data_IF_219225778527
#
_entry.id   IF_219225778527
#
_cell.length_a   1.000
_cell.length_b   1.000
_cell.length_c   1.000
_cell.angle_alpha   90.00
_cell.angle_beta   90.00
_cell.angle_gamma   90.00
#
_symmetry.space_group_name_H-M   'P 1'
#
loop_
_entity.id
_entity.type
_entity.pdbx_description
1 polymer ?
#
# COMPACT_ATOMS: atom_id res chain seq x y z
N UNK A 1 -12.35 13.36 -26.52
CA UNK A 1 -12.22 11.94 -25.61
C UNK A 1 -11.05 11.88 -25.12
N UNK A 2 -10.83 11.44 -23.63
CA UNK A 2 -9.91 11.51 -22.45
C UNK A 2 -9.67 9.51 -23.40
N UNK A 3 -8.07 9.35 -23.41
CA UNK A 3 -7.59 7.99 -23.43
C UNK A 3 -7.77 7.62 -22.54
N UNK A 4 -7.49 6.01 -22.52
CA UNK A 4 -8.02 4.93 -21.06
C UNK A 4 -6.89 5.51 -20.44
N UNK A 5 -5.74 5.42 -20.79
CA UNK A 5 -4.19 5.93 -19.91
C UNK A 5 -4.48 7.11 -19.04
N UNK A 6 -5.06 8.52 -19.94
CA UNK A 6 -5.00 9.41 -19.43
C UNK A 6 -6.10 9.65 -18.29
N UNK A 7 -7.04 8.91 -17.91
CA UNK A 7 -8.05 8.70 -17.19
C UNK A 7 -7.30 7.56 -16.12
N UNK A 8 -6.31 7.06 -16.26
CA UNK A 8 -5.46 6.33 -15.23
C UNK A 8 -4.44 7.02 -14.84
N UNK A 9 -4.10 7.86 -15.67
CA UNK A 9 -2.78 8.90 -15.02
C UNK A 9 -3.65 10.31 -13.74
N UNK A 10 -4.65 10.23 -14.25
CA UNK A 10 -5.65 11.41 -13.55
C UNK A 10 -5.53 10.91 -12.25
N UNK A 11 -6.68 9.39 -12.05
CA UNK A 11 -6.47 8.18 -11.04
C UNK A 11 -5.74 8.43 -9.88
N UNK A 12 -4.44 8.11 -10.75
CA UNK A 12 -2.72 8.11 -10.07
C UNK A 12 -2.59 9.39 -9.19
N UNK A 13 -2.56 10.39 -10.05
CA UNK A 13 -1.99 11.98 -9.42
C UNK A 13 -2.96 12.19 -8.71
N UNK A 14 -4.51 12.45 -9.10
CA UNK A 14 -5.65 12.62 -7.50
C UNK A 14 -5.34 11.89 -6.55
N UNK A 15 -4.61 10.52 -6.65
CA UNK A 15 -4.79 9.82 -5.22
C UNK A 15 -3.22 9.57 -4.52
N UNK A 16 -2.58 9.68 -5.50
CA UNK A 16 -1.11 10.07 -4.88
C UNK A 16 -1.09 11.23 -4.30
N UNK A 17 -1.20 12.29 -4.88
CA UNK A 17 -1.57 13.88 -4.40
C UNK A 17 -1.90 14.14 -3.03
N UNK A 18 -3.45 13.28 -2.62
CA UNK A 18 -3.96 13.35 -1.55
C UNK A 18 -3.30 12.50 -0.36
N UNK A 19 -2.29 11.68 -0.39
CA UNK A 19 -1.89 10.64 -0.46
C UNK A 19 -0.40 11.77 0.83
N UNK A 20 0.44 11.90 -0.28
CA UNK A 20 1.25 13.10 0.00
C UNK A 20 0.98 14.21 1.20
N UNK A 21 -0.17 14.86 0.58
CA UNK A 21 -0.98 16.10 1.74
C UNK A 21 -0.79 15.38 3.17
N UNK A 22 -1.13 14.11 3.27
CA UNK A 22 -1.71 13.26 4.32
C UNK A 22 -0.76 12.51 4.95
N UNK A 23 0.59 12.09 4.19
CA UNK A 23 2.23 11.25 4.64
C UNK A 23 3.20 11.95 4.44
N UNK A 24 3.66 12.51 5.59
CA UNK A 24 5.13 13.06 5.62
C UNK A 24 5.90 12.05 5.08
N UNK A 25 6.35 11.39 5.46
CA UNK A 25 7.56 10.06 5.21
C UNK A 25 7.24 9.78 3.66
N UNK A 26 6.05 9.89 2.82
CA UNK A 26 6.37 9.76 1.23
C UNK A 26 6.23 10.84 0.62
N UNK A 27 6.00 12.05 1.56
CA UNK A 27 6.18 13.86 0.57
C UNK A 27 7.77 14.22 0.83
N UNK A 28 8.09 13.25 1.90
CA UNK A 28 9.78 13.65 1.78
C UNK A 28 10.45 12.38 0.83
N UNK A 29 9.96 11.33 0.61
CA UNK A 29 10.57 10.99 -0.72
C UNK A 29 10.24 11.61 -2.19
N UNK A 30 9.06 11.64 -2.17
CA UNK A 30 9.00 12.44 -3.84
C UNK A 30 9.79 13.55 -3.42
N UNK A 31 9.51 14.85 -2.48
CA UNK A 31 10.86 16.18 -2.66
C UNK A 31 11.94 15.11 -3.75
N UNK A 32 12.68 14.34 -2.22
CA UNK A 32 14.27 13.75 -2.47
C UNK A 32 13.93 13.42 -4.05
N UNK A 33 13.16 12.33 -4.91
CA UNK A 33 13.04 11.80 -6.52
C UNK A 33 12.83 13.03 -7.12
N UNK A 34 12.18 13.75 -6.64
CA UNK A 34 11.46 14.93 -7.65
C UNK A 34 12.78 16.00 -7.87
N UNK A 35 13.74 16.59 -7.09
CA UNK A 35 14.82 16.90 -7.04
C UNK A 35 16.10 16.33 -7.74
N UNK A 36 15.92 14.59 -7.73
CA UNK A 36 16.40 14.57 -9.25
C UNK A 36 15.77 14.07 -10.83
N UNK A 37 14.68 14.76 -10.58
CA UNK A 37 14.11 14.43 -12.02
C UNK A 37 13.18 13.00 -12.21
N UNK A 38 13.07 12.12 -10.76
CA UNK A 38 12.54 11.02 -10.89
C UNK A 38 11.14 10.95 -10.75
N UNK A 39 10.46 11.38 -9.41
CA UNK A 39 9.52 11.58 -9.20
C UNK A 39 8.99 10.05 -8.28
N UNK A 40 7.82 9.79 -7.87
CA UNK A 40 7.45 8.33 -7.22
C UNK A 40 6.89 7.40 -8.10
N UNK A 41 6.73 7.58 -9.46
CA UNK A 41 5.40 6.90 -10.05
C UNK A 41 6.50 5.40 -10.54
N UNK A 42 7.84 5.94 -11.00
CA UNK A 42 8.37 4.49 -11.33
C UNK A 42 9.31 3.63 -10.20
N UNK A 43 8.84 3.74 -9.26
CA UNK A 43 9.08 3.37 -8.04
C UNK A 43 8.04 2.73 -6.74
N UNK A 44 7.11 3.50 -7.37
CA UNK A 44 5.28 2.38 -6.28
C UNK A 44 5.32 1.59 -6.78
N UNK A 45 5.50 0.45 -5.99
CA UNK A 45 5.12 -1.27 -6.21
C UNK A 45 3.44 -1.21 -6.25
N UNK A 46 2.96 -0.96 -5.47
CA UNK A 46 1.65 -1.37 -4.73
C UNK A 46 0.81 0.26 -3.98
N UNK A 47 -0.21 0.49 -4.28
CA UNK A 47 -1.27 1.31 -3.77
C UNK A 47 -2.12 0.80 -2.94
N UNK A 48 -2.48 0.52 -1.56
CA UNK A 48 -3.29 0.16 -0.72
C UNK A 48 -4.65 0.67 -0.70
N UNK A 49 -5.81 0.12 -0.75
CA UNK A 49 -7.19 0.37 -0.29
C UNK A 49 -7.69 -0.27 0.19
N UNK A 50 -8.38 0.28 1.24
CA UNK A 50 -9.39 -0.55 2.61
C UNK A 50 -10.88 0.18 2.28
N UNK A 51 -11.47 -1.29 2.21
CA UNK A 51 -13.25 -0.66 1.54
C UNK A 51 -13.98 -1.93 2.56
N UNK A 52 -14.92 -1.47 2.20
CA UNK A 52 -16.13 -2.80 3.62
C UNK A 52 -16.77 -3.26 2.14
N UNK A 53 -16.82 -3.21 0.96
CA UNK A 53 -17.05 -4.05 -0.51
C UNK A 53 -16.04 -4.05 -1.41
N UNK A 54 -15.25 -5.04 -1.73
CA UNK A 54 -13.88 -5.12 -2.68
C UNK A 54 -14.54 -5.06 -3.79
N UNK A 55 -15.79 -5.74 -4.39
CA UNK A 55 -16.07 -6.08 -5.65
C UNK A 55 -16.96 -4.60 -5.65
N UNK A 56 -17.83 -4.04 -4.56
CA UNK A 56 -18.31 -2.68 -5.29
C UNK A 56 -16.83 -1.41 -5.53
N UNK A 57 -15.94 -1.52 -4.66
CA UNK A 57 -14.70 -0.72 -4.76
C UNK A 57 -13.84 -0.82 -6.24
N UNK A 58 -13.68 -2.13 -6.20
CA UNK A 58 -13.18 -2.38 -7.40
C UNK A 58 -13.67 -1.82 -8.91
N UNK A 59 -15.36 -1.61 -8.93
CA UNK A 59 -15.73 -1.35 -10.21
C UNK A 59 -14.91 -0.07 -10.84
N UNK A 60 -14.52 1.25 -10.00
CA UNK A 60 -13.72 1.80 -10.97
C UNK A 60 -12.28 1.80 -11.24
N UNK A 61 -11.50 0.41 -10.96
CA UNK A 61 -10.59 0.05 -11.45
C UNK A 61 -10.58 -0.64 -12.51
N UNK A 62 -11.66 -1.36 -12.79
CA UNK A 62 -12.17 -2.59 -13.67
C UNK A 62 -12.24 -1.36 -14.82
N UNK A 63 -12.94 -0.66 -14.78
CA UNK A 63 -13.31 0.64 -15.58
C UNK A 63 -11.97 1.48 -16.04
N UNK A 64 -11.14 1.51 -15.47
CA UNK A 64 -9.75 1.90 -15.87
C UNK A 64 -8.91 0.62 -16.47
N UNK A 65 -9.38 -0.62 -16.77
CA UNK A 65 -9.27 -1.15 -17.68
C UNK A 65 -7.73 -2.58 -16.66
N UNK A 66 -8.08 -2.08 -15.09
CA UNK A 66 -7.21 -3.12 -14.37
C UNK A 66 -7.73 -4.79 -14.48
N UNK A 67 -6.93 -5.33 -13.70
CA UNK A 67 -7.76 -6.34 -13.91
C UNK A 67 -7.48 -7.58 -12.61
N UNK A 68 -7.90 -7.85 -12.10
CA UNK A 68 -7.74 -8.77 -10.90
C UNK A 68 -6.86 -10.09 -11.27
N UNK A 69 -6.06 -10.40 -10.66
CA UNK A 69 -5.01 -11.12 -10.55
C UNK A 69 -5.40 -12.83 -9.66
N UNK A 70 -5.79 -12.94 -10.96
CA UNK A 70 -6.20 -14.98 -10.48
C UNK A 70 -5.36 -15.60 -10.54
N UNK A 71 -4.28 -15.52 -10.76
CA UNK A 71 -2.80 -16.41 -10.33
C UNK A 71 -2.67 -16.04 -8.91
N UNK A 72 -2.89 -14.91 -8.15
CA UNK A 72 -2.19 -14.92 -6.79
C UNK A 72 -3.86 -14.99 -6.32
N UNK A 73 -5.01 -14.81 -7.02
CA UNK A 73 -6.23 -15.26 -6.05
C UNK A 73 -6.46 -14.24 -4.59
N UNK A 74 -7.88 -14.93 -4.19
CA UNK A 74 -7.98 -14.09 -2.77
C UNK A 74 -6.80 -14.36 -2.02
N UNK A 75 -6.41 -13.20 -1.17
CA UNK A 75 -5.49 -13.66 -0.03
C UNK A 75 -6.37 -13.40 1.64
N UNK A 76 -6.45 -14.73 1.84
CA UNK A 76 -6.92 -14.54 3.14
C UNK A 76 -6.35 -14.65 4.25
N UNK A 77 -6.37 -13.58 5.94
CA UNK A 77 -5.90 -13.53 6.75
C UNK A 77 -6.87 -13.48 8.09
N UNK A 78 -6.18 -13.64 9.06
CA UNK A 78 -7.53 -14.24 10.02
C UNK A 78 -8.85 -13.80 10.20
N UNK A 79 -9.03 -12.55 9.77
CA UNK A 79 -10.24 -11.42 10.46
C UNK A 79 -10.60 -10.31 8.69
N UNK A 80 -9.44 -10.92 7.80
CA UNK A 80 -9.67 -10.11 6.41
C UNK A 80 -9.19 -10.44 5.59
N UNK A 81 -9.25 -10.14 4.31
CA UNK A 81 -8.98 -10.83 3.48
C UNK A 81 -8.89 -9.54 2.12
N UNK A 82 -8.02 -10.21 0.93
CA UNK A 82 -7.95 -8.60 -0.07
C UNK A 82 -7.59 -9.33 -1.73
N UNK A 83 -8.08 -8.82 -2.40
CA UNK A 83 -7.58 -8.98 -3.77
C UNK A 83 -6.99 -8.10 -4.33
N UNK A 84 -5.74 -8.47 -5.54
CA UNK A 84 -4.45 -7.41 -5.91
C UNK A 84 -5.47 -7.41 -7.77
N UNK A 85 -5.40 -6.07 -7.88
CA UNK A 85 -5.87 -5.48 -9.58
C UNK A 85 -4.78 -5.17 -10.11
N UNK A 86 -3.62 -5.33 -11.36
CA UNK A 86 -3.04 -5.11 -11.53
C UNK A 86 -3.01 -4.73 -13.27
N UNK A 87 -2.55 -3.54 -14.17
CA UNK A 87 -2.38 -2.85 -15.47
C UNK A 87 -1.14 -2.68 -15.43
N UNK A 88 -0.56 -3.24 -16.56
CA UNK A 88 0.78 -3.52 -17.00
C UNK A 88 1.02 -1.54 -17.22
N UNK A 89 2.05 -1.40 -16.53
CA UNK A 89 2.93 0.00 -16.64
C UNK A 89 2.35 0.98 -15.31
N UNK A 90 1.28 0.64 -14.72
CA UNK A 90 0.88 1.16 -13.62
C UNK A 90 1.33 -0.03 -12.01
N UNK A 91 1.12 0.57 -10.91
CA UNK A 91 1.14 -0.05 -9.89
C UNK A 91 0.38 -0.96 -9.67
N UNK A 92 0.70 -1.95 -8.80
CA UNK A 92 -0.58 -3.02 -8.40
C UNK A 92 -1.82 -2.60 -7.14
N UNK A 93 -2.73 -2.48 -7.54
CA UNK A 93 -3.75 -1.79 -6.54
C UNK A 93 -3.86 -3.35 -5.03
N UNK A 94 -3.83 -3.41 -3.85
CA UNK A 94 -4.56 -4.09 -3.29
C UNK A 94 -5.61 -3.52 -2.91
N UNK A 95 -6.71 -4.11 -2.45
CA UNK A 95 -7.70 -4.30 -2.25
C UNK A 95 -7.79 -4.71 -1.01
N UNK A 96 -8.09 -4.55 0.10
CA UNK A 96 -8.71 -5.07 1.44
C UNK A 96 -9.99 -5.05 2.13
N UNK A 97 -10.63 -5.79 2.62
CA UNK A 97 -11.43 -5.60 3.67
C UNK A 97 -11.72 -6.98 4.78
N UNK A 98 -12.67 -6.57 5.57
CA UNK A 98 -13.10 -7.47 6.97
C UNK A 98 -13.76 -8.71 6.19
N UNK A 99 -13.75 -9.71 6.78
CA UNK A 99 -15.08 -11.18 6.85
C UNK A 99 -16.13 -10.23 7.14
N UNK A 100 -17.39 -10.90 6.90
CA UNK A 100 -18.62 -10.31 7.23
C UNK A 100 -18.83 -11.63 8.35
N UNK A 101 -19.23 -11.20 9.70
CA UNK A 101 -19.73 -11.71 11.16
C UNK A 101 -18.60 -11.68 12.06
N UNK A 102 -18.54 -12.69 12.58
CA UNK A 102 -17.70 -13.08 14.01
C UNK A 102 -15.93 -12.98 13.71
N UNK A 103 -16.18 -13.61 12.21
CA UNK A 103 -14.41 -13.85 12.33
C UNK A 103 -14.24 -12.58 11.35
N UNK A 104 -14.98 -11.46 10.93
CA UNK A 104 -14.16 -10.24 11.29
C UNK A 104 -14.03 -9.54 12.04
N UNK A 105 -14.62 -9.43 13.29
CA UNK A 105 -14.90 -8.91 14.26
C UNK A 105 -13.70 -7.66 14.62
N UNK A 106 -12.64 -8.27 14.94
CA UNK A 106 -11.12 -8.29 15.21
C UNK A 106 -10.73 -7.10 13.84
N UNK A 107 -10.67 -7.27 13.09
CA UNK A 107 -10.51 -6.18 11.81
C UNK A 107 -10.44 -4.90 12.25
N UNK A 108 -9.54 -4.28 11.94
CA UNK A 108 -9.27 -2.58 12.28
C UNK A 108 -9.60 -2.07 10.40
N UNK A 109 -10.34 -2.61 9.40
CA UNK A 109 -10.13 -1.92 8.44
C UNK A 109 -11.71 -1.61 8.49
N UNK A 110 -12.96 -2.29 9.31
CA UNK A 110 -14.11 -1.18 9.17
C UNK A 110 -13.87 -0.03 9.77
N UNK A 111 -13.38 -0.06 11.42
CA UNK A 111 -13.39 1.45 12.00
C UNK A 111 -11.99 2.66 11.01
N UNK A 112 -11.43 1.79 9.92
CA UNK A 112 -10.71 2.63 9.52
C UNK A 112 -11.26 3.57 8.01
N UNK A 113 -12.57 2.60 7.72
CA UNK A 113 -13.66 2.79 6.71
C UNK A 113 -14.13 4.00 7.09
N UNK A 114 -15.01 3.51 7.88
CA UNK A 114 -15.98 4.63 8.60
C UNK A 114 -15.57 5.94 9.41
N UNK A 115 -14.22 5.86 9.38
CA UNK A 115 -13.58 7.34 9.28
C UNK A 115 -12.69 7.93 8.58
N UNK A 116 -12.40 7.09 7.45
CA UNK A 116 -11.56 7.89 6.70
C UNK A 116 -12.07 7.62 5.28
N UNK A 117 -13.47 6.96 5.23
CA UNK A 117 -13.35 6.60 3.63
C UNK A 117 -12.95 5.72 2.93
N UNK A 118 -12.93 5.01 1.98
CA UNK A 118 -12.98 4.27 0.91
C UNK A 118 -11.94 5.04 -0.51
N UNK A 119 -11.96 6.10 -0.81
CA UNK A 119 -11.49 6.91 -2.11
C UNK A 119 -10.27 7.44 -1.42
N UNK A 120 -9.50 6.85 -0.79
CA UNK A 120 -8.13 7.02 -0.67
C UNK A 120 -7.11 6.06 -0.67
N UNK A 121 -5.89 6.30 -0.25
CA UNK A 121 -5.04 5.13 -0.28
C UNK A 121 -4.69 5.27 1.45
N UNK A 122 -4.48 3.97 2.13
CA UNK A 122 -4.42 3.40 2.70
C UNK A 122 -2.82 3.81 3.14
N UNK A 123 -1.81 3.26 2.29
CA UNK A 123 -0.72 3.17 2.20
C UNK A 123 -0.14 3.39 0.70
N UNK A 124 0.86 3.76 0.58
CA UNK A 124 2.17 3.06 -0.74
C UNK A 124 2.88 2.62 -0.61
N UNK A 125 3.44 1.49 -1.23
CA UNK A 125 4.60 0.96 -1.26
C UNK A 125 5.50 1.00 -2.19
N UNK A 126 6.95 1.63 -1.66
CA UNK A 126 7.60 2.33 -2.18
C UNK A 126 8.93 1.17 -2.60
N UNK A 127 9.55 0.69 -3.73
CA UNK A 127 10.56 -0.22 -4.10
C UNK A 127 11.54 0.66 -3.19
N UNK A 128 12.71 0.02 -3.05
CA UNK A 128 14.09 0.29 -2.53
C UNK A 128 14.90 -0.80 -2.61
N UNK A 129 16.09 -0.63 -3.08
CA UNK A 129 17.23 -1.47 -3.19
C UNK A 129 17.56 -2.02 -2.09
N UNK A 130 18.31 -1.16 -0.84
CA UNK A 130 18.35 -2.19 0.67
C UNK A 130 17.19 -1.56 1.29
N UNK A 131 17.08 -1.99 2.17
CA UNK A 131 15.69 -1.38 2.94
C UNK A 131 16.47 -1.20 4.67
N UNK A 132 17.46 -1.90 5.17
CA UNK A 132 17.93 -0.74 5.96
C UNK A 132 18.79 0.30 5.57
N UNK A 133 19.46 -0.03 4.48
CA UNK A 133 20.02 1.65 4.38
C UNK A 133 18.92 2.85 3.92
N UNK A 134 17.69 2.46 3.44
CA UNK A 134 17.03 3.14 3.30
C UNK A 134 15.60 3.84 4.42
N UNK A 135 15.49 2.76 5.47
CA UNK A 135 15.62 3.05 7.05
C UNK A 135 16.43 3.74 7.82
N UNK A 136 17.79 3.46 7.12
CA UNK A 136 19.03 4.53 8.14
C UNK A 136 18.49 5.98 7.55
N UNK A 137 18.44 6.15 6.74
CA UNK A 137 18.35 7.46 5.76
C UNK A 137 17.25 8.20 6.20
N UNK A 138 15.70 7.17 6.25
CA UNK A 138 14.35 8.12 6.65
C UNK A 138 14.61 8.42 7.97
N UNK A 139 14.67 7.60 8.84
CA UNK A 139 15.29 7.75 10.67
C UNK A 139 16.04 9.18 10.34
N UNK A 140 17.28 9.42 10.01
CA UNK A 140 18.17 10.53 10.12
C UNK A 140 17.39 11.95 10.02
N UNK A 141 16.60 12.10 9.31
CA UNK A 141 15.26 12.69 8.73
C UNK A 141 13.96 12.48 9.40
N UNK A 142 14.49 12.04 10.43
CA UNK A 142 13.12 11.85 11.93
C UNK A 142 11.51 11.21 11.26
N UNK A 143 12.03 10.21 10.34
CA UNK A 143 10.62 9.36 9.69
C UNK A 143 11.02 7.95 10.93
N UNK A 144 9.78 7.66 12.00
CA UNK A 144 9.80 6.59 12.65
C UNK A 144 9.04 5.23 12.14
N UNK A 145 9.58 4.38 12.26
CA UNK A 145 8.93 2.85 11.56
C UNK A 145 8.41 1.96 12.81
N UNK A 146 6.96 1.11 12.56
CA UNK A 146 6.49 0.66 13.15
C UNK A 146 7.41 -0.76 13.29
N UNK A 147 7.52 -1.79 13.96
CA UNK A 147 7.64 -3.31 14.15
C UNK A 147 9.12 -3.56 13.30
N UNK A 148 9.38 -4.68 12.90
CA UNK A 148 10.84 -5.49 12.43
C UNK A 148 10.30 -5.14 10.84
N UNK A 149 11.33 -5.47 10.31
CA UNK A 149 11.53 -5.60 8.95
C UNK A 149 10.65 -7.37 8.82
N UNK A 150 9.53 -7.55 8.07
CA UNK A 150 9.32 -9.03 7.46
C UNK A 150 10.15 -9.47 6.41
N UNK A 151 10.43 -10.55 6.17
CA UNK A 151 10.84 -11.25 5.48
C UNK A 151 12.83 -11.57 5.60
N UNK A 152 12.96 -12.61 5.51
CA UNK A 152 14.21 -12.48 6.01
C UNK A 152 15.19 -11.81 4.74
N UNK A 153 16.37 -11.66 5.13
CA UNK A 153 17.75 -11.08 4.65
C UNK A 153 17.91 -12.23 3.43
N UNK A 154 17.98 -11.98 2.18
CA UNK A 154 18.38 -12.19 0.60
C UNK A 154 17.35 -13.35 0.79
N UNK A 155 16.27 -12.82 0.87
CA UNK A 155 14.75 -13.48 0.03
C UNK A 155 14.01 -12.72 -0.87
N UNK A 156 12.95 -13.08 -1.23
CA UNK A 156 12.55 -12.44 -2.39
C UNK A 156 11.59 -11.59 -2.00
N UNK A 157 11.31 -11.39 -0.68
CA UNK A 157 10.01 -9.93 -0.52
C UNK A 157 10.47 -9.23 1.25
N UNK A 158 10.59 -8.48 1.18
CA UNK A 158 11.05 -7.65 2.55
C UNK A 158 10.37 -6.42 2.45
N UNK A 159 10.16 -6.41 4.00
CA UNK A 159 8.76 -5.20 3.85
C UNK A 159 8.99 -4.40 5.44
N UNK A 160 8.54 -3.47 5.80
CA UNK A 160 8.66 -2.36 6.84
C UNK A 160 7.61 -1.41 6.73
N UNK A 161 6.84 -0.68 7.72
CA UNK A 161 5.63 0.01 7.42
C UNK A 161 6.30 1.49 8.54
N UNK A 162 6.15 2.78 8.18
CA UNK A 162 6.36 4.26 8.75
C UNK A 162 5.63 3.72 10.03
N UNK A 163 5.72 4.21 11.24
CA UNK A 163 4.93 4.60 11.59
C UNK A 163 3.60 5.85 11.68
N UNK A 164 2.78 5.12 11.84
CA UNK A 164 0.98 5.61 11.55
C UNK A 164 1.02 7.32 11.48
N UNK A 165 0.71 8.10 10.32
CA UNK A 165 0.00 9.29 10.92
C UNK A 165 -1.07 9.37 11.39
N UNK A 166 -1.02 10.79 11.99
CA UNK A 166 -2.51 10.59 13.02
C UNK A 166 -3.61 11.58 12.49
N UNK A 167 -4.71 11.27 11.77
CA UNK A 167 -5.42 12.49 11.85
C UNK A 167 -7.13 12.46 12.39
N UNK A 168 -6.85 13.43 13.47
CA UNK A 168 -8.22 13.54 14.23
C UNK A 168 -7.96 12.22 15.68
N UNK A 169 -6.93 12.17 15.90
CA UNK A 169 -6.44 11.63 17.37
C UNK A 169 -6.78 9.53 16.51
N UNK A 170 -6.91 9.45 15.29
CA UNK A 170 -6.76 7.77 14.38
C UNK A 170 -5.72 7.51 14.10
N UNK A 171 -5.29 6.38 13.71
CA UNK A 171 -4.02 5.72 12.56
C UNK A 171 -4.34 6.17 11.61
N UNK A 172 -3.81 7.05 10.58
CA UNK A 172 -4.69 7.17 9.32
C UNK A 172 -3.84 6.45 8.17
N UNK A 173 -2.56 7.52 7.91
CA UNK A 173 -1.46 6.55 6.45
C UNK A 173 -0.74 5.88 6.95
N UNK A 174 -0.11 5.13 6.33
CA UNK A 174 1.36 4.64 6.56
C UNK A 174 2.30 4.60 5.10
N UNK A 175 3.34 4.57 5.04
CA UNK A 175 4.52 4.44 3.99
C UNK A 175 5.24 3.01 4.05
N UNK A 176 5.13 2.29 3.22
CA UNK A 176 5.44 0.91 3.29
C UNK A 176 6.90 1.14 2.18
N UNK A 177 8.19 0.65 2.64
CA UNK A 177 8.88 0.29 2.01
C UNK A 177 9.18 -1.40 1.62
N UNK A 178 9.57 -1.97 0.67
CA UNK A 178 9.36 -2.78 0.18
C UNK A 178 10.87 -3.18 -0.57
N UNK A 179 11.12 -4.15 -0.60
CA UNK A 179 12.54 -4.80 -1.01
C UNK A 179 12.19 -6.67 -1.82
N UNK A 180 12.35 -5.70 -3.03
CA UNK A 180 12.09 -7.55 -4.27
C UNK A 180 13.08 -8.11 -4.99
N UNK A 181 13.35 -9.20 -4.71
CA UNK A 181 14.40 -10.16 -5.93
C UNK A 181 13.57 -11.02 -6.84
N UNK A 182 14.37 -11.11 -7.27
CA UNK A 182 14.19 -12.90 -8.39
C UNK A 182 12.98 -12.37 -9.43
N UNK A 183 12.29 -11.43 -9.46
CA UNK A 183 10.86 -10.94 -9.61
C UNK A 183 9.91 -11.12 -8.95
N UNK A 184 9.98 -11.67 -8.08
CA UNK A 184 8.90 -11.61 -7.29
C UNK A 184 7.78 -10.81 -7.22
N UNK A 185 6.90 -11.40 -7.31
CA UNK A 185 5.45 -10.17 -7.31
C UNK A 185 3.88 -11.09 -6.44
N UNK A 186 4.69 -12.09 -5.20
CA UNK A 186 3.16 -11.76 -4.43
C UNK A 186 3.62 -10.85 -3.15
N UNK A 187 2.90 -10.92 -2.52
CA UNK A 187 2.21 -9.79 -1.74
C UNK A 187 2.82 -10.05 -0.18
N UNK A 188 2.89 -11.75 0.03
CA UNK A 188 3.67 -11.81 1.45
C UNK A 188 5.24 -12.68 1.16
N UNK A 189 5.90 -12.46 2.38
CA UNK A 189 7.19 -13.18 2.42
C UNK A 189 6.35 -14.37 2.27
N UNK A 190 7.76 -15.71 1.34
CA UNK A 190 7.35 -17.15 1.04
C UNK A 190 7.63 -17.86 2.33
N UNK A 191 8.36 -17.41 3.54
CA UNK A 191 8.40 -17.44 4.68
C UNK A 191 7.62 -17.10 5.66
N UNK A 192 6.71 -16.03 5.91
CA UNK A 192 6.01 -15.26 6.29
C UNK A 192 4.64 -16.32 6.79
N UNK A 193 4.08 -16.55 7.87
CA UNK A 193 2.75 -16.80 8.21
C UNK A 193 2.58 -14.99 9.14
N UNK A 194 1.23 -14.59 8.36
CA UNK A 194 1.18 -13.26 9.28
C UNK A 194 1.82 -12.33 9.37
N UNK A 195 1.68 -11.28 8.25
CA UNK A 195 1.40 -9.91 8.40
C UNK A 195 0.24 -8.95 8.73
N UNK A 196 -0.07 -8.57 9.64
CA UNK A 196 -0.35 -7.52 10.37
C UNK A 196 -0.72 -7.14 11.99
N UNK A 197 0.26 -6.40 12.22
CA UNK A 197 0.21 -5.69 13.84
C UNK A 197 -0.03 -4.04 13.81
N UNK A 198 0.50 -3.30 12.56
CA UNK A 198 1.16 -2.27 12.25
C UNK A 198 0.00 -1.00 12.71
N UNK A 199 -1.55 -1.23 12.93
CA UNK A 199 -1.92 -0.58 13.18
C UNK A 199 -2.54 -0.42 14.13
N UNK A 200 -2.25 -1.07 15.29
CA UNK A 200 -2.34 -0.99 16.87
C UNK A 200 -1.76 -0.15 17.39
N UNK A 201 -2.77 1.16 18.01
CA UNK A 201 -2.00 2.25 18.90
C UNK A 201 -1.14 1.61 19.64
#
# INVERSE_FOLDING_TARGET
MISDSQQVDTFFTKYIDYFLSENKAAKLLEDELSNCGVGLMPLIDHCTIRTLDVNTRAKEFLGLGFNEDKVLGVLEFDSWWAKVFRKPGYPSLFVDQAFVGERGESSLIPNWVNKHGDQCFHHIAILVHDIEHAIQKMKIREIEFTGEIVGAKNTDLRQIFTKPEIQKGHAYTVLELIERHNGYQGFLPPQADGLMESSRL
#
